data_IF_398022008953
#
_entry.id   IF_398022008953
#
_cell.length_a   1.000
_cell.length_b   1.000
_cell.length_c   1.000
_cell.angle_alpha   90.00
_cell.angle_beta   90.00
_cell.angle_gamma   90.00
#
_symmetry.space_group_name_H-M   'P 1'
#
loop_
_entity.id
_entity.type
_entity.pdbx_description
1 polymer ?
#
# COMPACT_ATOMS: atom_id res chain seq x y z
N UNK A 1 5.59 -5.98 11.76
CA UNK A 1 4.72 -5.19 10.85
C UNK A 1 4.16 -3.67 11.71
N UNK A 2 3.34 -4.52 12.49
CA UNK A 2 2.27 -3.49 13.17
C UNK A 2 3.08 -2.16 13.05
N UNK A 3 4.26 -1.79 14.00
CA UNK A 3 5.30 -0.39 14.14
C UNK A 3 5.14 0.30 12.79
N UNK A 4 5.36 -0.23 11.97
CA UNK A 4 5.84 0.12 10.27
C UNK A 4 4.63 0.79 9.71
N UNK A 5 3.39 0.13 9.69
CA UNK A 5 1.97 0.48 9.10
C UNK A 5 1.16 1.42 10.32
N UNK A 6 1.47 1.73 11.63
CA UNK A 6 0.64 2.29 12.65
C UNK A 6 1.32 4.03 12.35
N UNK A 7 2.56 3.98 12.05
CA UNK A 7 2.71 5.57 11.68
C UNK A 7 1.99 6.13 10.54
N UNK A 8 1.37 5.79 9.61
CA UNK A 8 0.63 6.04 8.27
C UNK A 8 1.68 6.38 7.50
N UNK A 9 3.15 6.16 7.48
CA UNK A 9 4.11 6.46 6.78
C UNK A 9 3.68 6.02 4.80
N UNK A 10 3.94 7.01 3.94
CA UNK A 10 3.99 6.16 2.68
C UNK A 10 4.90 5.38 2.26
N UNK A 11 6.48 5.79 2.46
CA UNK A 11 7.44 5.40 2.58
C UNK A 11 8.17 4.74 3.64
N UNK A 12 8.88 3.77 3.27
CA UNK A 12 9.78 3.19 4.17
C UNK A 12 11.12 2.83 3.61
N UNK A 13 12.44 2.67 4.25
CA UNK A 13 13.68 2.94 3.93
C UNK A 13 14.42 2.92 4.78
N UNK A 14 16.00 1.79 4.84
CA UNK A 14 16.41 1.09 3.89
C UNK A 14 15.79 -0.09 3.70
N UNK A 15 15.26 -1.15 2.72
CA UNK A 15 15.66 -2.24 2.70
C UNK A 15 16.67 -2.49 1.71
N UNK A 16 17.54 -3.75 2.14
CA UNK A 16 18.83 -3.80 1.10
C UNK A 16 17.90 -5.32 0.02
N UNK A 17 19.04 -5.30 -0.71
CA UNK A 17 18.15 -6.21 -1.78
C UNK A 17 17.87 -7.88 -1.18
N UNK A 18 16.89 -8.52 -1.28
CA UNK A 18 16.66 -9.81 -0.62
C UNK A 18 16.52 -9.99 0.39
N UNK A 19 16.04 -8.96 1.31
CA UNK A 19 16.06 -8.69 2.62
C UNK A 19 14.39 -9.56 3.10
N UNK A 20 14.77 -10.66 3.83
CA UNK A 20 13.06 -11.09 4.33
C UNK A 20 11.99 -10.32 4.87
N UNK A 21 12.18 -8.93 4.95
CA UNK A 21 11.22 -8.21 5.40
C UNK A 21 10.34 -8.01 4.21
N UNK A 22 11.37 -8.02 2.91
CA UNK A 22 10.27 -7.72 1.48
C UNK A 22 9.03 -8.74 1.15
N UNK A 23 9.68 -9.98 1.65
CA UNK A 23 8.79 -10.94 1.63
C UNK A 23 7.55 -10.98 2.50
N UNK A 24 7.70 -10.45 3.57
CA UNK A 24 7.00 -9.95 4.40
C UNK A 24 6.19 -9.23 4.02
N UNK A 25 6.31 -8.11 3.73
CA UNK A 25 5.75 -6.89 2.60
C UNK A 25 4.67 -7.09 1.69
N UNK A 26 5.54 -8.12 1.06
CA UNK A 26 4.57 -8.59 -0.01
C UNK A 26 3.48 -9.10 0.09
N UNK A 27 3.55 -10.43 1.10
CA UNK A 27 2.49 -11.31 1.91
C UNK A 27 1.35 -10.38 2.45
N UNK A 28 1.76 -9.58 3.37
CA UNK A 28 0.54 -9.06 4.18
C UNK A 28 0.17 -7.54 3.44
N UNK A 29 1.00 -6.72 3.57
CA UNK A 29 0.89 -5.43 2.84
C UNK A 29 0.27 -4.68 1.27
N UNK A 30 1.06 -6.05 0.08
CA UNK A 30 1.04 -5.69 -1.12
C UNK A 30 0.23 -7.08 -1.65
N UNK A 31 -0.40 -8.13 -0.87
CA UNK A 31 -1.04 -8.77 -0.76
C UNK A 31 -0.86 -9.31 -2.31
N UNK A 32 0.64 -9.75 -2.75
CA UNK A 32 1.16 -10.57 -3.75
C UNK A 32 2.06 -11.70 -3.53
N UNK A 33 1.93 -12.68 -4.21
CA UNK A 33 2.61 -14.27 -4.36
C UNK A 33 4.30 -13.71 -4.61
N UNK A 34 5.38 -14.70 -4.57
CA UNK A 34 6.37 -14.64 -5.50
C UNK A 34 6.56 -14.62 -6.89
N UNK A 35 7.22 -13.71 -7.38
CA UNK A 35 7.29 -13.03 -8.48
C UNK A 35 5.87 -12.83 -9.29
N UNK A 36 5.01 -11.96 -8.38
CA UNK A 36 3.42 -11.31 -9.03
C UNK A 36 3.85 -9.82 -8.82
N UNK A 37 2.85 -9.27 -9.56
CA UNK A 37 2.58 -8.02 -9.34
C UNK A 37 1.79 -7.87 -8.61
N UNK A 38 1.97 -6.25 -7.57
CA UNK A 38 1.39 -6.42 -6.63
C UNK A 38 -0.34 -5.62 -7.54
N UNK A 39 -1.35 -6.50 -7.03
CA UNK A 39 -3.14 -6.06 -7.77
C UNK A 39 -3.57 -4.94 -7.66
N UNK A 40 -4.25 -4.38 -8.51
CA UNK A 40 -4.31 -3.35 -8.98
C UNK A 40 -6.10 -3.05 -8.92
N UNK A 41 -6.70 -1.95 -8.97
CA UNK A 41 -8.25 -2.07 -8.86
C UNK A 41 -8.72 -2.52 -10.24
N UNK A 42 -7.75 -2.43 -11.24
CA UNK A 42 -7.75 -3.05 -12.67
C UNK A 42 -7.99 -4.93 -13.20
N UNK A 43 -7.67 -5.76 -11.64
CA UNK A 43 -7.52 -6.89 -11.96
C UNK A 43 -9.24 -7.48 -11.23
N UNK A 44 -9.82 -8.09 -12.46
CA UNK A 44 -11.34 -8.03 -12.08
C UNK A 44 -11.32 -9.77 -12.03
N UNK A 45 -10.45 -11.06 -12.22
CA UNK A 45 -10.63 -11.84 -12.29
C UNK A 45 -10.93 -12.50 -10.68
N UNK A 46 -11.29 -13.75 -10.41
CA UNK A 46 -11.78 -14.47 -9.42
C UNK A 46 -10.16 -14.60 -8.76
N UNK A 47 -10.28 -14.19 -7.40
CA UNK A 47 -9.74 -15.02 -6.35
C UNK A 47 -9.57 -15.78 -5.48
N UNK A 48 -10.89 -16.84 -5.77
CA UNK A 48 -11.21 -17.94 -4.87
C UNK A 48 -10.06 -19.05 -5.45
N UNK A 49 -9.67 -20.02 -4.24
CA UNK A 49 -8.48 -20.79 -4.35
C UNK A 49 -7.57 -20.37 -4.46
N UNK A 50 -7.41 -19.55 -4.55
CA UNK A 50 -5.85 -18.53 -4.62
C UNK A 50 -5.47 -18.52 -6.09
N UNK A 51 -6.59 -18.07 -7.14
CA UNK A 51 -6.87 -18.03 -8.19
C UNK A 51 -5.73 -16.29 -8.47
N UNK A 52 -4.71 -16.33 -9.28
CA UNK A 52 -4.34 -14.80 -9.53
C UNK A 52 -5.60 -13.93 -10.31
N UNK A 53 -6.29 -12.48 -9.19
CA UNK A 53 -7.33 -11.96 -9.86
C UNK A 53 -6.39 -11.21 -10.58
N UNK A 54 -5.36 -10.94 -11.27
CA UNK A 54 -4.73 -10.30 -12.40
C UNK A 54 -4.50 -10.92 -13.32
N UNK A 55 -5.29 -12.56 -13.93
CA UNK A 55 -5.40 -13.09 -14.88
C UNK A 55 -6.35 -12.98 -15.52
N UNK A 56 -7.62 -11.53 -15.27
CA UNK A 56 -8.04 -11.33 -16.25
C UNK A 56 -8.01 -9.34 -15.73
N UNK A 57 -7.45 -8.29 -16.70
CA UNK A 57 -7.42 -7.12 -16.89
C UNK A 57 -8.48 -6.73 -17.49
N UNK A 58 -8.97 -5.35 -16.23
CA UNK A 58 -10.35 -4.89 -16.68
C UNK A 58 -10.22 -3.49 -17.21
N UNK A 59 -10.90 -2.97 -16.75
CA UNK A 59 -10.66 -1.27 -17.08
C UNK A 59 -9.45 -0.77 -16.39
N UNK A 60 -8.23 -0.46 -16.96
CA UNK A 60 -6.96 0.09 -16.41
C UNK A 60 -7.07 1.45 -15.84
N UNK A 61 -8.15 2.24 -16.14
CA UNK A 61 -8.63 3.85 -15.52
C UNK A 61 -9.39 3.42 -14.11
N UNK A 62 -9.47 2.65 -13.57
CA UNK A 62 -10.66 2.30 -12.39
C UNK A 62 -9.49 2.05 -11.32
N UNK A 63 -9.37 3.40 -10.46
CA UNK A 63 -8.58 3.54 -9.40
C UNK A 63 -9.61 3.14 -8.43
N UNK A 64 -9.50 2.22 -7.72
CA UNK A 64 -9.99 1.42 -5.92
C UNK A 64 -8.90 1.79 -5.14
N UNK A 65 -9.68 2.62 -4.09
CA UNK A 65 -9.09 2.56 -2.83
C UNK A 65 -8.41 1.31 -2.00
N UNK A 66 -7.60 1.06 -1.53
CA UNK A 66 -6.74 -0.29 -0.50
C UNK A 66 -6.67 0.43 0.56
N UNK A 67 -6.05 -0.14 1.85
CA UNK A 67 -5.99 0.15 2.98
C UNK A 67 -5.10 0.90 2.83
N UNK A 68 -3.74 1.04 2.10
CA UNK A 68 -2.67 1.94 2.03
C UNK A 68 -3.36 2.71 1.60
N UNK A 69 -4.29 3.51 0.64
CA UNK A 69 -4.98 4.64 0.65
C UNK A 69 -5.60 5.78 1.72
N UNK A 70 -5.81 4.32 2.70
CA UNK A 70 -7.06 5.08 3.71
C UNK A 70 -6.05 5.56 4.78
N UNK A 71 -5.08 4.47 4.55
CA UNK A 71 -3.72 5.34 5.67
C UNK A 71 -2.87 6.48 5.51
N UNK A 72 -2.92 6.40 4.06
CA UNK A 72 -2.30 7.94 3.18
C UNK A 72 -2.94 9.07 3.76
N UNK A 73 -4.47 9.30 3.43
CA UNK A 73 -5.99 9.82 3.68
C UNK A 73 -5.63 10.28 5.15
N UNK A 74 -5.48 9.62 5.90
CA UNK A 74 -5.24 10.03 7.67
C UNK A 74 -4.28 10.50 7.62
N UNK A 75 -3.34 10.42 7.24
CA UNK A 75 -1.85 10.98 7.81
C UNK A 75 -1.60 12.34 6.82
N UNK A 76 -2.37 12.34 5.77
CA UNK A 76 -2.47 13.92 4.77
C UNK A 76 -3.28 14.69 6.18
N UNK A 77 -4.84 13.90 6.54
CA UNK A 77 -6.23 14.91 7.02
C UNK A 77 -4.77 15.11 8.28
N UNK A 78 -4.06 14.58 9.40
CA UNK A 78 -3.54 15.23 10.66
C UNK A 78 -2.31 15.82 9.99
N UNK A 79 -1.84 16.00 8.95
CA UNK A 79 -0.81 17.01 9.02
C UNK A 79 -1.56 18.48 8.27
N UNK A 80 -2.30 18.46 7.31
CA UNK A 80 -3.14 19.43 7.52
C UNK A 80 -3.90 20.43 8.58
N UNK A 81 -4.05 19.51 9.69
CA UNK A 81 -4.62 20.45 10.84
C UNK A 81 -4.44 21.10 11.02
N UNK A 82 -5.05 22.35 12.20
CA UNK A 82 -4.93 23.32 11.85
C UNK A 82 -3.79 23.58 13.01
N UNK A 83 -3.93 22.84 14.16
CA UNK A 83 -2.40 22.36 14.98
C UNK A 83 -1.52 22.23 14.55
N UNK A 84 -1.24 21.65 13.41
CA UNK A 84 -0.11 20.85 12.95
C UNK A 84 0.29 21.03 11.64
N UNK A 85 -0.43 21.95 10.77
CA UNK A 85 -0.10 22.31 9.60
C UNK A 85 1.55 23.45 9.88
N UNK A 86 0.89 24.36 10.39
CA UNK A 86 1.86 25.59 10.62
C UNK A 86 3.15 24.99 11.15
N UNK A 87 3.13 24.65 12.77
CA UNK A 87 4.45 24.21 13.24
C UNK A 87 5.39 22.96 12.61
N UNK A 88 4.85 22.51 11.87
CA UNK A 88 5.75 21.35 11.09
C UNK A 88 6.09 21.29 9.85
N UNK A 89 5.22 22.57 9.37
CA UNK A 89 6.14 23.20 7.83
C UNK A 89 7.79 23.17 7.60
N UNK A 90 8.55 22.56 6.25
CA UNK A 90 9.46 22.75 6.35
C UNK A 90 9.84 24.56 6.13
N UNK A 91 10.90 24.85 6.53
CA UNK A 91 11.49 26.34 6.34
C UNK A 91 12.17 26.50 4.78
#
# INVERSE_FOLDING_TARGET
>A
MQRMINNNAPFARKFPRDDPVLDKIDSELLSRGPDMFTPGGWCVGSAQNGSDPCSVIGNTTVIKPGPGATRLASLISSLLSNDKFRPRQCR
#
